data_IF_122435205078
#
_entry.id   IF_122435205078
#
_cell.length_a   1.000
_cell.length_b   1.000
_cell.length_c   1.000
_cell.angle_alpha   90.00
_cell.angle_beta   90.00
_cell.angle_gamma   90.00
#
_symmetry.space_group_name_H-M   'P 1'
#
loop_
_entity.id
_entity.type
_entity.pdbx_description
1 polymer ?
#
# COMPACT_ATOMS: atom_id res chain seq x y z
N UNK A 1 16.01 17.50 18.10
CA UNK A 1 15.60 16.04 18.41
C UNK A 1 13.80 15.57 17.91
N UNK A 2 14.04 14.52 17.14
CA UNK A 2 13.03 13.77 17.06
C UNK A 2 12.35 12.57 17.74
N UNK A 3 11.04 12.25 18.35
CA UNK A 3 10.77 12.16 18.95
C UNK A 3 9.70 10.89 18.25
N UNK A 4 9.38 9.79 19.27
CA UNK A 4 8.39 8.35 18.23
C UNK A 4 6.87 9.05 18.87
N UNK A 5 6.19 9.22 17.81
CA UNK A 5 4.47 9.35 18.03
C UNK A 5 3.73 8.61 17.23
N UNK A 6 2.63 7.65 18.07
CA UNK A 6 1.77 6.91 17.62
C UNK A 6 2.21 5.76 17.08
N UNK A 7 2.00 5.60 16.08
CA UNK A 7 2.12 3.72 15.37
C UNK A 7 3.42 3.89 14.70
N UNK A 8 4.76 4.62 15.25
CA UNK A 8 5.56 4.77 14.46
C UNK A 8 6.38 5.70 13.55
N UNK A 9 5.55 6.78 13.94
CA UNK A 9 6.05 8.09 13.13
C UNK A 9 6.75 8.44 14.45
N UNK A 10 7.58 9.72 13.59
CA UNK A 10 8.47 10.10 14.32
C UNK A 10 8.61 12.02 13.97
N UNK A 11 8.13 12.55 14.77
CA UNK A 11 8.38 14.13 14.73
C UNK A 11 9.22 14.96 16.08
N UNK A 12 9.39 16.15 15.21
CA UNK A 12 10.06 17.30 16.62
C UNK A 12 9.04 17.76 16.80
N UNK A 13 8.99 17.87 18.26
CA UNK A 13 7.91 18.29 19.47
C UNK A 13 7.98 19.84 19.19
N UNK A 14 6.49 19.94 19.06
CA UNK A 14 6.50 21.62 18.90
C UNK A 14 6.54 22.42 17.52
N UNK A 15 7.07 21.71 16.90
CA UNK A 15 7.73 22.19 15.25
C UNK A 15 7.01 21.37 13.76
N UNK A 16 6.65 20.22 14.22
CA UNK A 16 6.10 18.92 12.87
C UNK A 16 4.89 18.80 13.74
N UNK A 17 3.87 19.06 12.49
CA UNK A 17 3.17 18.89 12.70
C UNK A 17 2.36 16.95 11.56
N UNK A 18 2.79 16.29 12.29
CA UNK A 18 2.48 14.81 11.30
C UNK A 18 1.25 14.29 11.17
N UNK A 19 0.41 14.88 9.62
CA UNK A 19 -0.64 14.21 9.32
C UNK A 19 -0.25 12.65 9.32
N UNK A 20 -1.09 12.22 9.90
CA UNK A 20 -0.65 10.20 10.54
C UNK A 20 -2.32 9.81 9.79
N UNK A 21 -1.82 8.61 9.69
CA UNK A 21 -3.44 7.59 9.20
C UNK A 21 -4.70 8.46 8.76
N UNK A 22 -4.13 9.55 7.53
CA UNK A 22 -5.20 10.46 6.96
C UNK A 22 -5.92 9.53 5.57
N UNK A 23 -5.08 8.63 5.07
CA UNK A 23 -5.02 8.29 3.37
C UNK A 23 -4.37 6.72 3.49
N UNK A 24 -4.82 6.03 2.64
CA UNK A 24 -4.46 4.53 3.00
C UNK A 24 -4.51 3.73 1.20
N UNK A 25 -3.16 3.43 1.19
CA UNK A 25 -3.34 3.00 -1.02
C UNK A 25 -2.77 1.59 -0.19
N UNK A 26 -4.17 0.80 -0.84
CA UNK A 26 -4.21 -0.62 -0.82
C UNK A 26 -3.61 -1.64 -2.37
N UNK A 27 -2.17 -1.76 -1.98
CA UNK A 27 -1.58 -1.93 -3.07
C UNK A 27 -2.17 -3.42 -4.03
N UNK A 28 -3.00 -4.10 -2.98
CA UNK A 28 -3.47 -5.25 -3.89
C UNK A 28 -4.46 -5.17 -4.92
N UNK A 29 -5.41 -3.62 -4.73
CA UNK A 29 -6.24 -3.37 -5.61
C UNK A 29 -5.27 -2.85 -6.77
N UNK A 30 -3.94 -2.29 -6.86
CA UNK A 30 -2.89 -2.21 -8.16
C UNK A 30 -2.89 -3.46 -8.79
N UNK A 31 -2.79 -4.14 -7.54
CA UNK A 31 -1.81 -5.84 -8.23
C UNK A 31 -3.59 -6.31 -8.83
N UNK A 32 -4.53 -6.42 -8.48
CA UNK A 32 -6.26 -6.79 -8.97
C UNK A 32 -6.05 -6.20 -10.64
N UNK A 33 -5.86 -4.63 -10.88
CA UNK A 33 -6.08 -4.22 -11.99
C UNK A 33 -4.44 -4.56 -12.87
N UNK A 34 -3.47 -4.46 -12.71
CA UNK A 34 -2.37 -5.25 -13.12
C UNK A 34 -3.16 -6.44 -13.78
N UNK A 35 -3.39 -7.27 -13.33
CA UNK A 35 -3.87 -8.67 -13.38
C UNK A 35 -4.82 -8.60 -14.93
N UNK A 36 -6.13 -7.58 -14.60
CA UNK A 36 -7.34 -7.71 -15.28
C UNK A 36 -6.10 -6.48 -17.12
N UNK A 37 -5.53 -5.70 -16.46
CA UNK A 37 -4.54 -5.44 -17.71
C UNK A 37 -3.92 -6.24 -18.74
N UNK A 38 -3.07 -6.77 -17.40
CA UNK A 38 -2.50 -8.64 -18.27
C UNK A 38 -3.26 -9.25 -18.69
N UNK A 39 -4.76 -9.80 -18.00
CA UNK A 39 -5.44 -10.86 -18.67
C UNK A 39 -5.61 -10.32 -20.22
N UNK A 40 -6.26 -9.15 -20.18
CA UNK A 40 -6.37 -8.54 -22.29
C UNK A 40 -5.14 -8.25 -22.85
N UNK A 41 -4.19 -8.96 -22.14
CA UNK A 41 -3.11 -8.52 -23.51
C UNK A 41 -3.01 -10.18 -23.81
N UNK A 42 -2.07 -9.59 -25.82
CA UNK A 42 -1.51 -11.29 -25.99
C UNK A 42 -0.78 -11.84 -25.54
N UNK A 43 0.23 -10.92 -25.23
CA UNK A 43 1.87 -11.29 -24.26
C UNK A 43 1.65 -11.25 -23.13
N UNK A 44 1.98 -12.10 -22.25
CA UNK A 44 1.75 -12.20 -20.78
C UNK A 44 2.99 -12.78 -20.08
N UNK A 45 3.43 -11.70 -19.61
CA UNK A 45 4.97 -12.17 -18.83
C UNK A 45 4.83 -11.23 -17.74
N UNK A 46 6.00 -11.64 -16.48
CA UNK A 46 5.81 -11.31 -14.93
C UNK A 46 6.26 -9.73 -15.18
N UNK A 47 7.19 -9.32 -16.27
CA UNK A 47 7.46 -7.77 -16.42
C UNK A 47 6.20 -6.95 -16.66
N UNK A 48 5.63 -7.82 -17.59
CA UNK A 48 4.57 -6.74 -17.97
C UNK A 48 3.52 -6.37 -17.07
N UNK A 49 3.26 -7.80 -16.51
CA UNK A 49 2.44 -7.66 -14.79
C UNK A 49 3.44 -6.47 -14.17
N UNK A 50 4.52 -6.65 -13.89
CA UNK A 50 5.00 -5.59 -13.01
C UNK A 50 4.92 -3.80 -13.30
N UNK A 51 4.93 -3.65 -14.63
CA UNK A 51 4.71 -2.39 -15.39
C UNK A 51 2.99 -2.05 -15.42
N UNK A 52 2.05 -2.78 -15.22
CA UNK A 52 0.80 -2.50 -15.03
C UNK A 52 0.56 -2.56 -13.58
N UNK A 53 0.72 -3.34 -12.66
CA UNK A 53 0.72 -2.72 -10.99
C UNK A 53 1.80 -1.67 -11.08
N UNK A 54 2.55 -1.25 -11.33
CA UNK A 54 3.23 0.10 -11.00
C UNK A 54 2.45 1.56 -11.56
N UNK A 55 1.88 1.29 -12.97
CA UNK A 55 1.04 1.97 -13.03
C UNK A 55 0.16 2.38 -12.46
N UNK A 56 -0.93 1.35 -12.17
CA UNK A 56 -1.92 1.58 -11.19
C UNK A 56 -1.66 2.07 -10.01
N UNK A 57 -0.58 1.46 -9.20
CA UNK A 57 0.05 2.34 -7.94
C UNK A 57 0.23 3.74 -7.75
N UNK A 58 1.05 4.08 -9.11
CA UNK A 58 1.64 5.59 -8.83
C UNK A 58 -0.35 6.59 -9.54
N UNK A 59 -0.83 6.08 -10.39
CA UNK A 59 -2.19 6.75 -10.34
C UNK A 59 -2.91 6.63 -9.15
N UNK A 60 -3.03 5.58 -8.01
CA UNK A 60 -3.13 5.92 -6.94
C UNK A 60 -2.43 6.74 -5.97
N UNK A 61 -1.65 6.44 -5.91
CA UNK A 61 -0.32 8.00 -4.83
C UNK A 61 -0.73 9.11 -5.99
N UNK A 62 -0.72 9.72 -7.17
CA UNK A 62 -1.56 10.66 -7.36
C UNK A 62 -2.69 11.28 -7.29
N UNK A 63 -3.40 10.07 -7.01
CA UNK A 63 -4.95 10.67 -6.57
C UNK A 63 -5.05 11.14 -5.29
N UNK A 64 -4.36 10.55 -4.42
CA UNK A 64 -3.96 10.93 -2.78
C UNK A 64 -3.19 12.05 -3.15
N UNK A 65 -2.14 12.32 -3.48
CA UNK A 65 -1.55 13.57 -3.84
C UNK A 65 -2.89 14.95 -3.87
N UNK A 66 -3.58 14.77 -5.02
CA UNK A 66 -4.31 15.59 -4.73
C UNK A 66 -5.43 15.94 -4.15
N UNK A 67 -6.11 14.96 -3.53
CA UNK A 67 -6.45 14.76 -2.45
C UNK A 67 -5.89 15.75 -1.16
N UNK A 68 -4.95 15.85 -0.88
CA UNK A 68 -4.00 15.93 0.00
C UNK A 68 -4.00 17.55 -0.33
N UNK A 69 -3.55 18.04 -1.53
CA UNK A 69 -3.57 19.67 -1.98
C UNK A 69 -4.97 19.91 -1.54
N UNK A 70 -6.64 19.71 -1.63
CA UNK A 70 -7.31 19.90 -1.75
C UNK A 70 -8.15 19.99 -0.67
N UNK A 71 -7.37 18.74 0.43
CA UNK A 71 -7.70 19.01 1.98
C UNK A 71 -6.83 20.10 2.66
N UNK A 72 -5.78 20.24 2.01
CA UNK A 72 -4.59 21.61 2.77
C UNK A 72 -5.51 22.71 2.62
N UNK A 73 -6.32 23.10 1.64
CA UNK A 73 -7.30 24.34 1.30
C UNK A 73 -8.50 24.62 2.26
N UNK A 74 -8.75 23.37 2.75
CA UNK A 74 -10.18 23.69 3.54
C UNK A 74 -9.76 23.31 4.46
N UNK A 75 -8.67 22.54 5.40
CA UNK A 75 -8.45 21.84 6.61
C UNK A 75 -8.77 23.07 7.46
N UNK A 76 -8.37 24.12 7.47
CA UNK A 76 -8.48 25.32 8.70
C UNK A 76 -9.56 25.86 8.93
N UNK A 77 -10.51 25.60 7.98
CA UNK A 77 -11.82 25.93 7.95
C UNK A 77 -12.72 25.04 8.32
N UNK A 78 -12.67 24.00 8.06
CA UNK A 78 -13.25 22.82 8.39
C UNK A 78 -13.34 22.06 9.85
N UNK A 79 -11.92 22.38 10.18
CA UNK A 79 -11.21 21.77 11.42
C UNK A 79 -10.09 22.22 12.20
N UNK A 80 -9.93 23.46 12.76
CA UNK A 80 -8.83 23.92 13.03
C UNK A 80 -8.49 23.42 14.39
N UNK A 81 -6.94 23.58 14.51
CA UNK A 81 -6.41 22.76 15.57
C UNK A 81 -6.33 23.48 16.37
N UNK A 82 -7.45 24.48 17.06
CA UNK A 82 -6.99 25.25 18.17
C UNK A 82 -5.90 25.48 19.13
N UNK A 83 -6.67 24.29 19.83
CA UNK A 83 -5.88 23.56 21.38
C UNK A 83 -4.49 24.07 20.67
N UNK A 84 -4.03 22.92 19.97
CA UNK A 84 -3.03 22.59 19.15
C UNK A 84 -2.04 23.45 18.95
N UNK A 85 -2.09 24.70 18.31
CA UNK A 85 -1.71 25.56 17.82
C UNK A 85 -1.04 26.85 18.96
N UNK A 86 -1.58 26.06 20.11
CA UNK A 86 -1.02 27.07 21.51
C UNK A 86 0.42 25.82 21.90
N UNK A 87 0.51 24.83 21.39
CA UNK A 87 1.38 24.25 22.30
C UNK A 87 2.95 24.28 20.82
N UNK A 88 2.54 24.75 19.57
CA UNK A 88 3.16 24.77 18.92
C UNK A 88 4.02 25.92 18.50
N UNK A 89 5.43 26.04 17.82
CA UNK A 89 5.66 27.66 17.62
C UNK A 89 5.91 27.44 15.96
N UNK A 90 5.17 28.60 15.94
CA UNK A 90 4.80 29.29 14.36
C UNK A 90 3.41 30.06 14.60
N UNK A 91 2.32 29.24 15.14
CA UNK A 91 0.53 29.04 14.75
C UNK A 91 0.11 30.64 15.17
N UNK A 92 0.91 30.90 16.49
CA UNK A 92 0.80 32.69 16.93
C UNK A 92 1.22 33.53 16.17
N UNK A 93 2.57 33.24 16.05
CA UNK A 93 3.05 34.43 15.03
C UNK A 93 2.91 34.65 13.88
N UNK A 94 2.59 33.68 13.23
CA UNK A 94 2.47 33.75 11.70
C UNK A 94 0.72 34.14 11.63
N UNK A 95 -0.20 33.53 12.55
CA UNK A 95 -1.45 33.80 12.53
C UNK A 95 -2.28 32.74 11.66
N UNK A 96 -1.58 31.71 11.34
CA UNK A 96 -1.81 30.57 10.58
C UNK A 96 -1.83 28.86 11.54
N UNK A 97 -3.29 28.54 11.27
CA UNK A 97 -2.80 27.06 11.96
C UNK A 97 -1.97 25.76 11.34
N UNK A 98 -2.08 25.37 12.54
CA UNK A 98 -0.91 24.50 12.55
C UNK A 98 -1.07 23.67 11.12
N UNK A 99 -1.75 23.09 10.75
CA UNK A 99 -1.83 22.37 9.75
C UNK A 99 -2.37 23.02 8.69
N UNK A 100 -2.02 24.42 8.17
CA UNK A 100 -2.05 25.07 6.82
C UNK A 100 -0.60 26.39 7.45
N UNK A 101 0.59 25.76 7.32
CA UNK A 101 1.76 26.14 7.20
C UNK A 101 1.75 27.38 8.34
N UNK A 102 1.33 27.36 9.77
CA UNK A 102 1.48 27.70 10.97
C UNK A 102 2.87 27.08 11.85
N UNK A 103 3.06 25.50 11.29
CA UNK A 103 4.39 25.08 11.64
C UNK A 103 5.41 25.49 11.13
N UNK A 104 6.74 24.83 11.05
CA UNK A 104 8.05 24.66 10.31
C UNK A 104 7.82 23.60 9.45
N UNK A 105 7.42 22.20 9.96
CA UNK A 105 7.27 21.09 9.22
C UNK A 105 6.03 20.50 9.11
N UNK A 106 5.27 20.14 8.02
CA UNK A 106 3.96 19.52 7.77
C UNK A 106 4.04 18.01 6.71
N UNK A 107 4.03 17.17 7.86
CA UNK A 107 4.23 15.84 7.14
C UNK A 107 2.70 15.02 7.03
N UNK A 108 2.73 15.38 5.74
CA UNK A 108 1.62 14.29 5.14
C UNK A 108 1.55 12.66 4.74
N UNK A 109 1.47 12.00 5.69
CA UNK A 109 1.23 10.37 5.61
C UNK A 109 0.57 9.19 4.09
N UNK A 110 1.30 8.62 3.62
CA UNK A 110 0.44 8.25 2.56
C UNK A 110 0.84 6.54 3.24
N UNK A 111 0.01 5.57 3.76
CA UNK A 111 -0.13 4.34 4.35
C UNK A 111 -0.19 3.20 2.94
N UNK A 112 1.21 2.58 2.55
CA UNK A 112 1.25 1.43 1.73
C UNK A 112 0.50 0.36 2.72
N UNK A 113 -0.85 -0.81 2.24
CA UNK A 113 -1.33 -1.81 2.87
C UNK A 113 -1.11 -3.00 1.92
N UNK A 114 -1.13 -3.99 2.39
CA UNK A 114 -1.35 -5.26 1.41
C UNK A 114 -0.09 -5.49 1.03
N UNK A 115 1.13 -5.30 1.68
CA UNK A 115 2.38 -5.47 0.92
C UNK A 115 2.42 -6.79 1.03
N UNK A 116 2.80 -7.62 1.80
CA UNK A 116 2.68 -9.20 1.85
C UNK A 116 1.94 -9.76 0.93
N UNK A 117 0.51 -9.75 0.91
CA UNK A 117 -0.03 -10.59 -0.16
C UNK A 117 0.16 -10.46 -1.34
N UNK A 118 0.54 -8.91 -1.57
CA UNK A 118 1.25 -8.62 -3.07
C UNK A 118 2.57 -9.40 -3.20
N UNK A 119 3.55 -9.45 -2.66
CA UNK A 119 4.76 -9.98 -2.73
C UNK A 119 4.71 -11.19 -2.74
N UNK A 120 4.09 -12.11 -2.01
CA UNK A 120 3.99 -13.79 -1.73
C UNK A 120 2.84 -13.64 -3.45
N UNK A 121 2.08 -12.67 -3.76
CA UNK A 121 1.06 -13.04 -4.90
C UNK A 121 2.10 -13.03 -6.32
N UNK A 122 3.11 -11.79 -6.23
CA UNK A 122 4.59 -12.27 -7.41
C UNK A 122 5.30 -13.10 -7.48
N UNK A 123 5.90 -13.51 -6.05
CA UNK A 123 5.95 -15.23 -5.89
C UNK A 123 5.76 -16.23 -6.18
N UNK A 124 4.19 -16.24 -6.49
CA UNK A 124 3.83 -17.28 -6.44
C UNK A 124 3.40 -17.52 -7.91
N UNK A 125 3.32 -16.51 -8.52
CA UNK A 125 3.02 -16.66 -9.94
C UNK A 125 4.96 -16.88 -10.69
N UNK A 126 5.67 -16.33 -10.29
CA UNK A 126 6.82 -16.26 -10.72
C UNK A 126 7.31 -17.97 -10.50
N UNK A 127 6.79 -18.45 -9.45
CA UNK A 127 7.74 -19.76 -8.97
C UNK A 127 6.85 -20.80 -9.89
N UNK A 128 5.17 -20.83 -9.47
CA UNK A 128 4.54 -21.53 -10.39
C UNK A 128 4.24 -21.28 -11.93
N UNK A 129 4.06 -20.31 -12.11
CA UNK A 129 3.27 -20.29 -13.61
C UNK A 129 4.90 -19.64 -14.60
N UNK A 130 5.87 -19.05 -13.79
CA UNK A 130 7.50 -18.49 -15.05
C UNK A 130 8.11 -19.68 -14.95
N UNK A 131 8.59 -20.14 -13.99
CA UNK A 131 9.51 -21.31 -13.50
C UNK A 131 9.18 -22.27 -13.63
N UNK A 132 8.18 -22.91 -12.74
CA UNK A 132 7.87 -24.41 -12.88
C UNK A 132 6.80 -24.81 -13.88
N UNK A 133 6.13 -24.04 -14.30
CA UNK A 133 4.87 -23.71 -15.68
C UNK A 133 4.13 -25.06 -14.92
N UNK A 134 4.07 -25.13 -13.78
CA UNK A 134 2.78 -26.10 -13.17
C UNK A 134 1.19 -25.07 -13.88
N UNK A 135 1.36 -23.97 -14.22
CA UNK A 135 0.26 -23.68 -14.30
C UNK A 135 0.37 -22.69 -15.61
N UNK A 136 -0.54 -22.50 -16.37
CA UNK A 136 -0.31 -21.03 -17.55
C UNK A 136 -1.10 -20.39 -17.15
N UNK A 137 -0.95 -18.70 -17.99
CA UNK A 137 -1.26 -17.53 -17.35
C UNK A 137 -3.03 -17.84 -17.76
N UNK A 138 -3.68 -18.72 -18.30
CA UNK A 138 -5.27 -18.38 -18.45
C UNK A 138 -5.46 -19.40 -17.42
N UNK A 139 -4.71 -19.98 -17.14
CA UNK A 139 -5.19 -21.38 -15.81
C UNK A 139 -5.55 -20.49 -14.74
N UNK A 140 -4.06 -19.72 -14.59
CA UNK A 140 -4.53 -18.85 -13.31
C UNK A 140 -5.56 -17.81 -13.25
N UNK A 141 -6.08 -16.90 -14.62
CA UNK A 141 -7.07 -16.14 -14.39
C UNK A 141 -8.54 -16.66 -14.28
N UNK A 142 -8.87 -17.85 -14.89
CA UNK A 142 -9.40 -18.96 -14.40
C UNK A 142 -9.74 -18.87 -13.11
N UNK A 143 -8.94 -19.24 -12.36
CA UNK A 143 -8.58 -19.59 -11.11
C UNK A 143 -9.33 -18.43 -9.98
N UNK A 144 -8.59 -16.99 -10.40
CA UNK A 144 -8.85 -16.04 -9.70
C UNK A 144 -10.13 -15.62 -10.15
N UNK A 145 -10.74 -15.74 -11.53
CA UNK A 145 -12.23 -15.26 -11.67
C UNK A 145 -13.69 -15.84 -11.30
N UNK A 146 -12.67 -17.63 -10.76
CA UNK A 146 -13.91 -18.59 -9.77
C UNK A 146 -13.23 -18.47 -8.75
N UNK A 147 -12.87 -17.34 -7.93
CA UNK A 147 -12.66 -17.44 -6.77
C UNK A 147 -12.05 -19.04 -6.35
N UNK A 148 -10.95 -20.19 -7.41
CA UNK A 148 -10.69 -21.20 -6.91
C UNK A 148 -11.93 -22.34 -6.74
N UNK A 149 -12.85 -21.46 -7.11
CA UNK A 149 -13.89 -23.10 -7.22
C UNK A 149 -13.88 -24.29 -7.60
N UNK A 150 -13.91 -24.71 -7.15
CA UNK A 150 -13.46 -26.21 -7.68
C UNK A 150 -11.94 -26.53 -7.49
N UNK A 151 -11.32 -25.79 -7.48
CA UNK A 151 -9.39 -25.74 -7.91
C UNK A 151 -8.87 -25.68 -6.36
N UNK A 152 -8.85 -26.28 -5.54
CA UNK A 152 -8.93 -26.27 -3.86
C UNK A 152 -7.11 -26.97 -3.85
N UNK A 153 -6.93 -28.12 -5.05
CA UNK A 153 -5.04 -28.47 -4.75
C UNK A 153 -4.23 -27.51 -5.32
N UNK A 154 -4.72 -26.83 -6.92
CA UNK A 154 -4.39 -25.17 -7.07
C UNK A 154 -4.10 -24.34 -6.30
N UNK A 155 -4.98 -23.61 -5.75
CA UNK A 155 -4.97 -22.65 -4.81
C UNK A 155 -3.77 -22.91 -3.52
N UNK A 156 -3.93 -24.12 -3.18
CA UNK A 156 -2.75 -24.47 -2.08
C UNK A 156 -1.36 -24.54 -2.50
N UNK A 157 -1.50 -25.12 -3.97
CA UNK A 157 -0.03 -25.11 -4.47
C UNK A 157 0.36 -23.48 -5.13
N UNK A 158 -0.45 -22.68 -5.15
CA UNK A 158 -0.13 -21.56 -5.22
C UNK A 158 -0.12 -20.74 -3.62
N UNK A 159 -0.79 -21.03 -2.69
CA UNK A 159 -0.46 -20.81 -1.31
C UNK A 159 1.06 -21.33 -0.54
N UNK A 160 1.39 -22.34 -0.44
CA UNK A 160 2.13 -23.09 -0.47
C UNK A 160 3.84 -22.80 -1.30
N UNK A 161 4.13 -21.85 -1.17
CA UNK A 161 5.52 -20.93 -1.54
C UNK A 161 5.89 -20.31 0.20
N UNK A 162 7.36 -20.20 -0.21
CA UNK A 162 8.06 -20.06 0.69
C UNK A 162 8.05 -18.07 0.50
N UNK A 163 7.12 -18.02 1.56
CA UNK A 163 6.22 -16.52 2.15
C UNK A 163 7.28 -15.47 2.28
N UNK A 164 6.67 -13.92 2.15
CA UNK A 164 7.36 -12.50 3.24
C UNK A 164 7.35 -13.29 4.52
N UNK A 165 8.69 -12.76 5.05
CA UNK A 165 9.18 -13.26 6.10
C UNK A 165 10.12 -14.63 6.60
N UNK A 166 9.95 -15.25 5.57
CA UNK A 166 10.77 -16.20 5.39
C UNK A 166 12.33 -15.96 4.92
N UNK A 167 13.40 -15.88 5.70
CA UNK A 167 14.48 -15.54 4.96
C UNK A 167 15.07 -15.94 3.63
N UNK A 168 15.21 -15.22 2.49
CA UNK A 168 16.12 -16.07 1.20
C UNK A 168 14.90 -16.23 0.45
N UNK A 169 12.93 -15.68 0.92
CA UNK A 169 12.03 -16.03 0.00
C UNK A 169 12.46 -15.22 -0.84
N UNK A 170 11.67 -15.54 -2.45
CA UNK A 170 11.35 -14.59 -3.28
C UNK A 170 10.12 -13.38 -3.06
N UNK A 171 9.31 -13.90 -1.88
CA UNK A 171 8.50 -13.12 -1.78
C UNK A 171 9.53 -11.74 -1.08
N UNK A 172 10.21 -12.08 -0.25
CA UNK A 172 11.34 -11.02 0.26
C UNK A 172 11.52 -9.98 -0.55
N UNK A 173 12.34 -10.76 -1.86
CA UNK A 173 12.90 -9.86 -2.64
C UNK A 173 11.88 -8.98 -3.79
N UNK A 174 10.36 -9.41 -3.55
CA UNK A 174 9.23 -8.45 -4.38
C UNK A 174 8.55 -7.47 -3.32
N UNK A 175 8.87 -7.83 -1.72
CA UNK A 175 8.55 -7.02 -0.49
C UNK A 175 9.34 -5.44 -0.78
N UNK A 176 11.57 -6.42 -0.78
CA UNK A 176 11.81 -4.96 -1.48
C UNK A 176 11.47 -4.52 -2.31
N UNK A 177 11.25 -4.88 -3.65
CA UNK A 177 11.63 -4.41 -4.53
C UNK A 177 10.29 -3.23 -4.82
N UNK A 178 8.93 -3.74 -4.45
CA UNK A 178 7.78 -2.74 -4.52
C UNK A 178 7.54 -1.82 -2.78
N UNK A 179 8.59 -2.01 -2.00
CA UNK A 179 8.87 -1.40 -0.96
C UNK A 179 9.43 -0.14 -1.68
N UNK A 180 10.46 0.03 -2.08
CA UNK A 180 11.93 0.81 -2.69
C UNK A 180 11.03 1.55 -3.73
N UNK A 181 9.89 0.69 -5.14
CA UNK A 181 9.44 1.56 -5.71
C UNK A 181 8.35 2.53 -5.06
N UNK A 182 7.76 2.34 -4.07
CA UNK A 182 6.45 3.08 -3.30
C UNK A 182 7.01 3.86 -2.75
N UNK A 183 8.22 3.68 -1.93
CA UNK A 183 9.38 4.89 -0.94
C UNK A 183 9.04 5.77 -1.96
N UNK A 184 9.90 5.77 -3.56
CA UNK A 184 10.52 6.36 -4.56
C UNK A 184 9.16 7.38 -4.89
N UNK A 185 8.48 6.66 -5.32
CA UNK A 185 7.21 7.32 -5.56
C UNK A 185 6.25 8.07 -5.07
N UNK A 186 6.67 8.13 -3.62
CA UNK A 186 6.11 8.90 -2.80
C UNK A 186 6.79 10.11 -2.35
N UNK A 187 8.37 9.25 -2.37
CA UNK A 187 9.55 11.01 -2.37
C UNK A 187 9.83 11.59 -3.09
N UNK A 188 9.67 10.66 -4.48
CA UNK A 188 10.02 11.68 -5.87
C UNK A 188 9.48 12.96 -6.28
N UNK A 189 7.74 13.29 -5.70
CA UNK A 189 7.59 14.60 -5.81
C UNK A 189 6.65 15.09 -4.92
N UNK A 190 6.69 16.34 -4.19
CA UNK A 190 5.23 17.18 -3.35
C UNK A 190 4.42 16.68 -4.13
N UNK A 191 3.35 17.01 -3.97
CA UNK A 191 1.99 17.36 -3.89
C UNK A 191 2.02 18.83 -5.24
N UNK A 192 1.30 18.35 -6.13
CA UNK A 192 1.12 19.56 -7.21
C UNK A 192 1.18 20.97 -6.88
N UNK A 193 0.19 21.42 -6.11
CA UNK A 193 -0.34 22.57 -5.69
C UNK A 193 0.24 23.51 -4.90
N UNK A 194 0.64 22.35 -3.48
CA UNK A 194 1.18 23.47 -2.62
C UNK A 194 2.42 23.05 -2.34
N UNK A 195 2.57 21.97 -3.09
CA UNK A 195 4.12 21.32 -3.24
C UNK A 195 4.29 20.64 -1.19
N UNK A 196 3.39 20.38 -0.83
CA UNK A 196 3.60 19.62 -0.04
C UNK A 196 4.42 18.28 0.39
N UNK A 197 5.19 17.98 0.97
CA UNK A 197 6.26 16.64 1.59
C UNK A 197 5.17 15.43 1.86
N UNK A 198 5.28 14.72 1.02
CA UNK A 198 4.97 13.21 1.48
C UNK A 198 5.75 12.20 2.23
N UNK A 199 5.54 11.66 3.54
CA UNK A 199 5.88 10.68 4.03
C UNK A 199 5.37 9.36 3.68
N UNK A 200 6.37 8.69 2.75
CA UNK A 200 5.05 7.15 2.82
C UNK A 200 5.43 6.29 4.32
N UNK A 201 4.77 5.66 4.47
CA UNK A 201 4.40 4.50 5.33
C UNK A 201 3.94 3.22 5.18
N UNK A 202 4.41 2.21 5.23
CA UNK A 202 4.31 1.01 5.11
C UNK A 202 3.36 0.21 6.63
N UNK A 203 1.95 0.24 6.44
CA UNK A 203 1.44 -0.26 8.00
C UNK A 203 0.40 -0.81 7.86
N UNK A 204 -0.02 -1.67 9.10
CA UNK A 204 -1.14 -2.30 8.49
C UNK A 204 -1.83 -1.77 10.07
N UNK A 205 -3.23 -2.03 10.05
CA UNK A 205 -4.54 -1.64 10.56
C UNK A 205 -5.44 -2.81 10.99
N UNK A 206 -6.02 -2.12 11.95
CA UNK A 206 -7.38 -3.41 12.14
C UNK A 206 -8.30 -3.71 10.86
N UNK A 207 -8.19 -2.66 9.98
CA UNK A 207 -9.35 -2.58 8.82
C UNK A 207 -8.68 -3.75 7.77
N UNK A 208 -7.54 -4.72 7.73
CA UNK A 208 -7.13 -5.26 7.10
C UNK A 208 -8.73 -6.23 6.39
N UNK A 209 -9.62 -6.44 7.48
CA UNK A 209 -10.61 -7.24 7.01
C UNK A 209 -11.64 -6.50 6.04
N UNK A 210 -12.03 -5.03 6.39
CA UNK A 210 -12.78 -4.10 5.35
C UNK A 210 -12.43 -3.96 4.35
N UNK A 211 -10.84 -3.71 4.02
CA UNK A 211 -9.82 -3.67 2.50
C UNK A 211 -9.76 -5.45 2.19
N UNK A 212 -10.22 -6.03 2.76
CA UNK A 212 -9.93 -7.67 1.79
C UNK A 212 -11.37 -7.65 1.30
N UNK A 213 -12.33 -7.38 2.19
CA UNK A 213 -13.86 -7.40 1.82
C UNK A 213 -14.08 -6.87 0.01
N UNK A 214 -14.01 -5.84 -0.23
CA UNK A 214 -13.63 -5.39 -1.62
C UNK A 214 -12.99 -6.17 -2.66
N UNK A 215 -12.24 -6.67 -2.01
CA UNK A 215 -10.89 -7.33 -2.94
C UNK A 215 -11.09 -9.25 -3.46
N UNK A 216 -10.96 -9.19 -5.17
CA UNK A 216 -11.18 -10.36 -5.56
C UNK A 216 -9.86 -11.12 -4.78
N UNK A 217 -10.05 -12.63 -5.41
CA UNK A 217 -8.75 -13.73 -5.27
C UNK A 217 -7.52 -13.33 -5.42
N UNK A 218 -6.63 -13.51 -5.00
CA UNK A 218 -5.20 -13.13 -5.26
C UNK A 218 -4.30 -14.29 -5.73
N UNK A 219 -2.94 -14.12 -5.92
CA UNK A 219 -2.52 -15.31 -6.43
C UNK A 219 -1.99 -15.63 -5.72
N UNK A 220 -1.85 -15.65 -4.30
CA UNK A 220 -1.39 -16.17 -3.10
C UNK A 220 -1.84 -17.16 -2.61
N UNK A 221 -3.28 -17.20 -2.95
CA UNK A 221 -4.21 -17.83 -2.53
C UNK A 221 -5.40 -17.89 -1.89
N UNK A 222 -5.71 -16.28 -1.32
CA UNK A 222 -6.52 -15.67 -0.72
C UNK A 222 -7.86 -16.02 -1.35
N UNK A 223 -8.72 -16.16 -0.72
CA UNK A 223 -10.27 -16.16 -1.74
C UNK A 223 -10.55 -14.32 -1.59
N UNK A 224 -11.16 -14.11 -2.47
CA UNK A 224 -12.05 -13.31 -2.69
C UNK A 224 -13.08 -12.51 -1.00
N UNK A 225 -12.69 -11.70 -0.66
CA UNK A 225 -13.71 -11.08 0.40
C UNK A 225 -12.71 -11.42 1.33
N UNK A 226 -11.87 -12.39 1.87
CA UNK A 226 -10.91 -12.64 2.78
C UNK A 226 -9.86 -11.61 3.36
N UNK A 227 -9.40 -11.31 4.58
CA UNK A 227 -8.78 -10.76 4.87
C UNK A 227 -7.30 -10.00 4.10
N UNK A 228 -6.97 -9.02 4.02
CA UNK A 228 -5.32 -9.00 3.32
C UNK A 228 -4.45 -8.92 4.01
N UNK A 229 -3.26 -9.04 3.92
CA UNK A 229 -2.58 -9.10 4.96
C UNK A 229 -2.07 -8.06 5.65
N UNK A 230 -1.88 -8.47 7.32
CA UNK A 230 -1.75 -7.95 7.99
C UNK A 230 -0.30 -7.03 8.24
N UNK A 231 0.36 -6.43 8.99
CA UNK A 231 1.94 -5.72 8.47
C UNK A 231 2.52 -7.48 10.15
N UNK A 232 1.12 -7.88 10.82
CA UNK A 232 2.24 -9.00 11.53
C UNK A 232 1.89 -10.45 10.41
N UNK A 233 3.49 -10.78 9.78
CA UNK A 233 3.73 -11.85 8.90
C UNK A 233 3.25 -13.34 9.69
N UNK A 234 2.84 -13.38 10.61
CA UNK A 234 2.54 -14.50 11.02
C UNK A 234 0.33 -15.25 10.74
N UNK A 235 -0.12 -13.94 10.82
CA UNK A 235 -1.58 -13.80 9.95
C UNK A 235 -1.28 -14.42 8.94
N UNK A 236 -0.59 -14.73 7.93
CA UNK A 236 -1.00 -15.26 6.27
C UNK A 236 -0.26 -16.55 6.23
N UNK A 237 0.58 -16.74 7.49
CA UNK A 237 1.12 -18.29 7.28
C UNK A 237 0.62 -19.50 7.70
N UNK A 238 0.12 -19.43 8.47
CA UNK A 238 -0.40 -20.64 9.20
C UNK A 238 -1.46 -20.42 10.61
N UNK A 239 -2.51 -19.41 10.60
CA UNK A 239 -3.60 -19.21 11.64
C UNK A 239 -4.78 -19.84 10.90
N UNK A 240 -4.73 -21.40 10.69
CA UNK A 240 -5.55 -22.61 10.43
C UNK A 240 -5.74 -23.44 11.00
#
# INVERSE_FOLDING_TARGET
MRVKCGCNWVAIPGREYPLQDVTRVNMAVALHYGLKDLQAQETRDLDLLWERFTYHLQAMVECVKAGYDRHYEVMQRNRPEIVLNLFMHGPIERGLNCSNGGVDILDLNIDGIALATVADSFAAIEQRVVEEKKLTWDRLFELLDTNYEGAERERLMLKNIRRFGSPGSRAQDWAVRIRDYYVALCKGSPTRKHHLMIVPGLFSHGDVYAYGKTLEATPNGRFAGDAISHSCLLYTSDAA
#
